data_IF_027968922919
#
_entry.id   IF_027968922919
#
_cell.length_a   1.000
_cell.length_b   1.000
_cell.length_c   1.000
_cell.angle_alpha   90.00
_cell.angle_beta   90.00
_cell.angle_gamma   90.00
#
_symmetry.space_group_name_H-M   'P 1'
#
loop_
_entity.id
_entity.type
_entity.pdbx_description
1 polymer ?
#
# COMPACT_ATOMS: atom_id res chain seq x y z
N UNK A 1 -5.04 -0.92 5.26
CA UNK A 1 -3.91 -1.34 5.20
C UNK A 1 -3.06 -0.18 4.82
N UNK A 2 -1.53 -0.54 5.10
CA UNK A 2 -0.73 0.42 4.85
C UNK A 2 0.66 -0.22 4.29
N UNK A 3 1.54 0.64 3.91
CA UNK A 3 2.41 -0.11 3.05
C UNK A 3 3.97 0.50 3.77
N UNK A 4 5.11 -0.33 3.37
CA UNK A 4 6.36 0.16 3.35
C UNK A 4 7.23 0.40 2.07
N UNK A 5 8.00 1.45 2.07
CA UNK A 5 8.02 2.68 2.96
C UNK A 5 6.73 3.38 3.32
N UNK A 6 6.56 4.25 3.85
CA UNK A 6 5.58 4.87 4.29
C UNK A 6 5.31 6.20 3.01
N UNK A 7 4.32 5.90 2.14
CA UNK A 7 4.42 7.50 1.06
C UNK A 7 3.36 8.57 1.52
N UNK A 8 3.94 9.80 1.66
CA UNK A 8 3.43 10.69 1.83
C UNK A 8 2.11 11.41 1.27
N UNK A 9 2.30 10.75 -0.25
CA UNK A 9 1.15 10.96 -1.23
C UNK A 9 1.16 9.82 -2.41
N UNK A 10 -0.09 9.84 -3.06
CA UNK A 10 -0.61 8.59 -3.71
C UNK A 10 0.39 8.96 -4.85
N UNK A 11 0.59 9.92 -5.61
CA UNK A 11 1.64 10.30 -6.80
C UNK A 11 2.96 9.06 -6.40
N UNK A 12 3.44 9.98 -5.15
CA UNK A 12 4.79 8.82 -4.87
C UNK A 12 4.70 7.57 -4.61
N UNK A 13 3.56 6.93 -4.38
CA UNK A 13 3.20 5.73 -4.46
C UNK A 13 2.86 4.80 -5.59
N UNK A 14 2.51 5.94 -6.68
CA UNK A 14 1.72 5.31 -7.87
C UNK A 14 3.11 5.17 -8.92
N UNK A 15 4.34 6.23 -8.17
CA UNK A 15 5.29 5.83 -9.21
C UNK A 15 6.20 5.06 -8.53
N UNK A 16 6.36 4.64 -7.53
CA UNK A 16 6.98 3.70 -6.85
C UNK A 16 6.23 2.09 -7.54
N UNK A 17 4.79 2.07 -7.62
CA UNK A 17 4.86 0.57 -8.04
C UNK A 17 5.11 0.54 -9.22
N UNK A 18 4.83 1.76 -10.45
CA UNK A 18 4.95 1.87 -11.57
C UNK A 18 6.59 1.45 -11.75
N UNK A 19 7.34 2.08 -11.11
CA UNK A 19 9.16 1.88 -11.11
C UNK A 19 9.16 0.38 -10.48
N UNK A 20 8.74 -0.42 -9.71
CA UNK A 20 8.56 -1.81 -9.80
C UNK A 20 9.23 -1.81 -7.99
N UNK A 21 8.95 -1.14 -7.81
CA UNK A 21 9.97 -0.76 -6.25
C UNK A 21 9.11 -1.82 -5.49
N UNK A 22 10.17 -2.25 -4.35
CA UNK A 22 9.82 -3.42 -3.67
C UNK A 22 8.98 -2.47 -2.58
N UNK A 23 7.55 -2.86 -1.93
CA UNK A 23 6.28 -2.14 -1.12
C UNK A 23 5.71 -3.45 -0.76
N UNK A 24 5.97 -3.49 0.73
CA UNK A 24 5.43 -4.17 1.49
C UNK A 24 3.84 -4.11 1.89
N UNK A 25 2.98 -4.94 2.12
CA UNK A 25 1.13 -4.39 2.45
C UNK A 25 1.46 -5.26 4.16
N UNK A 26 1.13 -3.82 4.82
CA UNK A 26 1.22 -5.00 6.08
C UNK A 26 -0.32 -4.25 6.78
N UNK A 27 -0.87 -4.63 8.01
CA UNK A 27 -1.85 -4.61 8.85
C UNK A 27 -1.85 -3.81 9.94
N UNK A 28 -2.15 -2.65 10.05
CA UNK A 28 -1.29 -1.97 11.92
C UNK A 28 -2.53 -2.88 13.01
N UNK A 29 -3.11 -3.78 12.96
CA UNK A 29 -4.35 -4.32 13.82
C UNK A 29 -4.34 -5.95 13.84
N UNK A 30 -4.80 -6.39 14.36
CA UNK A 30 -5.05 -7.97 15.13
C UNK A 30 -5.09 -9.04 13.72
N UNK A 31 -5.75 -8.59 12.67
CA UNK A 31 -6.03 -9.83 11.38
C UNK A 31 -4.79 -9.21 10.38
N UNK A 32 -4.44 -9.88 9.71
CA UNK A 32 -2.53 -10.22 8.95
C UNK A 32 -3.28 -9.68 7.89
N UNK A 33 -2.60 -8.86 6.66
CA UNK A 33 -3.01 -7.91 5.36
C UNK A 33 -2.85 -9.59 4.20
N UNK A 34 -3.38 -9.56 3.47
CA UNK A 34 -3.84 -10.30 2.45
C UNK A 34 -2.56 -10.45 1.76
N UNK A 35 -1.72 -11.98 1.85
CA UNK A 35 -0.90 -11.57 0.98
C UNK A 35 -0.86 -11.93 -0.29
N UNK A 36 -1.96 -12.09 -1.56
CA UNK A 36 -2.66 -12.41 -2.22
C UNK A 36 -3.85 -11.98 -2.92
N UNK A 37 -4.39 -10.95 -3.99
CA UNK A 37 -5.41 -10.40 -3.96
C UNK A 37 -5.22 -8.92 -3.98
N UNK A 38 -6.71 -8.74 -3.84
CA UNK A 38 -6.81 -7.13 -3.64
C UNK A 38 -6.47 -6.17 -2.24
N UNK A 39 -5.82 -5.26 -2.35
CA UNK A 39 -5.97 -4.84 -0.97
C UNK A 39 -6.22 -3.27 -1.52
N UNK A 40 -6.65 -2.83 -0.01
CA UNK A 40 -7.02 -1.07 -0.31
C UNK A 40 -6.19 -0.67 0.97
N UNK A 41 -4.93 0.64 0.24
CA UNK A 41 -3.94 1.20 1.32
C UNK A 41 -4.64 2.32 1.77
N UNK A 42 -3.83 2.88 2.41
CA UNK A 42 -4.50 3.73 3.41
C UNK A 42 -2.99 5.08 3.42
N UNK A 43 -3.01 6.35 2.88
CA UNK A 43 -1.41 7.20 3.57
C UNK A 43 -1.63 8.47 4.08
N UNK A 44 -0.44 8.78 4.68
CA UNK A 44 0.58 8.21 5.35
C UNK A 44 -0.24 7.68 6.64
N UNK A 45 1.01 6.87 7.29
CA UNK A 45 0.80 6.16 8.13
C UNK A 45 0.00 6.65 9.77
N UNK A 46 -0.51 6.21 10.35
CA UNK A 46 -0.41 6.62 11.53
C UNK A 46 0.63 6.99 12.69
N UNK A 47 0.84 8.31 13.58
CA UNK A 47 -0.58 9.34 13.26
C UNK A 47 -0.51 10.48 12.75
N UNK A 48 -0.14 10.51 11.66
CA UNK A 48 -0.25 11.28 10.74
C UNK A 48 -1.93 10.79 10.17
N UNK A 49 -2.62 12.42 9.83
CA UNK A 49 -3.88 12.20 9.35
C UNK A 49 -3.58 11.01 7.44
N UNK A 50 -4.23 10.25 7.36
CA UNK A 50 -4.40 9.57 6.26
C UNK A 50 -4.88 10.77 5.13
N UNK A 51 -4.15 11.09 4.14
CA UNK A 51 -4.35 11.58 2.86
C UNK A 51 -5.01 11.12 1.93
N UNK A 52 -4.31 9.66 1.20
CA UNK A 52 -4.83 9.73 0.18
C UNK A 52 -5.33 7.73 0.18
N UNK A 53 -5.75 6.92 -0.67
CA UNK A 53 -6.31 5.86 -0.37
C UNK A 53 -6.07 5.13 -2.40
N UNK A 54 -6.05 3.95 -1.99
CA UNK A 54 -5.42 3.35 -3.30
C UNK A 54 -5.65 2.12 -2.89
N UNK A 55 -6.48 1.48 -4.40
CA UNK A 55 -6.28 -0.24 -4.57
C UNK A 55 -5.40 -0.93 -5.46
N UNK A 56 -5.33 -1.64 -4.89
CA UNK A 56 -3.35 -2.50 -5.21
C UNK A 56 -3.99 -3.79 -5.31
N UNK A 57 -3.11 -4.54 -6.42
CA UNK A 57 -3.20 -5.88 -6.77
C UNK A 57 -1.90 -6.34 -5.85
N UNK A 58 -2.27 -7.45 -5.21
CA UNK A 58 -1.00 -7.54 -4.03
C UNK A 58 -0.75 -9.17 -4.60
N UNK A 59 0.67 -9.34 -4.58
CA UNK A 59 1.46 -10.88 -4.62
C UNK A 59 2.76 -11.15 -3.50
N UNK A 60 2.17 -12.31 -3.03
CA UNK A 60 3.30 -12.39 -1.75
C UNK A 60 3.50 -11.45 -0.56
N UNK A 61 2.66 -10.76 -0.94
CA UNK A 61 2.35 -9.45 0.57
C UNK A 61 3.43 -8.34 -0.26
N UNK A 62 3.27 -7.96 -1.62
CA UNK A 62 4.12 -7.29 -2.56
C UNK A 62 3.01 -6.52 -3.44
N UNK A 63 3.36 -5.29 -3.19
CA UNK A 63 2.44 -4.60 -4.05
C UNK A 63 2.72 -4.77 -5.44
N UNK A 64 2.02 -5.64 -6.53
CA UNK A 64 2.20 -5.71 -7.70
C UNK A 64 1.99 -4.51 -9.37
N UNK A 65 0.73 -4.27 -8.63
CA UNK A 65 -0.08 -3.00 -9.77
C UNK A 65 -1.48 -2.54 -8.79
N UNK A 66 -1.35 -0.92 -9.64
CA UNK A 66 -2.56 -0.02 -9.12
C UNK A 66 -3.69 -0.84 -9.76
N UNK A 67 -4.88 -0.77 -9.13
CA UNK A 67 -6.17 -0.98 -9.37
C UNK A 67 -6.99 0.10 -9.76
N UNK A 68 -6.63 1.56 -9.25
CA UNK A 68 -7.29 2.52 -9.20
C UNK A 68 -6.35 3.81 -8.99
#
# INVERSE_FOLDING_TARGET
MYVRPNFKTKKAFKEAVKGGQKIEVFSPGPFPAETNGTEYIEGPHYPEPHKWYAAVMVENGLVVKMLN
#
